data_IF_234200878794
#
_entry.id   IF_234200878794
#
_cell.length_a   1.000
_cell.length_b   1.000
_cell.length_c   1.000
_cell.angle_alpha   90.00
_cell.angle_beta   90.00
_cell.angle_gamma   90.00
#
_symmetry.space_group_name_H-M   'P 1'
#
loop_
_entity.id
_entity.type
_entity.pdbx_description
1 polymer ?
#
# COMPACT_ATOMS: atom_id res chain seq x y z
N UNK A 1 20.61 -12.06 9.06
CA UNK A 1 20.04 -11.08 9.05
C UNK A 1 19.84 -10.40 8.15
N UNK A 2 20.71 -10.44 6.88
CA UNK A 2 20.13 -9.54 6.02
C UNK A 2 18.82 -10.21 5.28
N UNK A 3 18.54 -11.52 5.58
CA UNK A 3 17.21 -11.87 4.94
C UNK A 3 16.03 -10.86 5.88
N UNK A 4 16.20 -11.01 6.78
CA UNK A 4 15.32 -10.20 8.15
C UNK A 4 15.25 -8.89 7.64
N UNK A 5 16.12 -7.47 7.08
CA UNK A 5 16.66 -6.79 6.71
C UNK A 5 15.71 -6.28 5.22
N UNK A 6 15.97 -7.38 4.55
CA UNK A 6 15.37 -6.98 3.25
C UNK A 6 13.88 -7.15 2.90
N UNK A 7 13.46 -8.66 4.28
CA UNK A 7 11.83 -8.46 4.36
C UNK A 7 11.10 -7.78 5.10
N UNK A 8 12.33 -6.62 5.95
CA UNK A 8 11.64 -5.67 6.63
C UNK A 8 11.44 -4.48 5.55
N UNK A 9 12.30 -4.34 4.72
CA UNK A 9 12.10 -3.17 3.54
C UNK A 9 10.89 -3.63 2.69
N UNK A 10 10.97 -4.73 1.89
CA UNK A 10 9.85 -5.33 1.20
C UNK A 10 8.29 -5.01 1.83
N UNK A 11 8.16 -5.53 2.92
CA UNK A 11 6.99 -5.36 3.72
C UNK A 11 6.88 -3.94 4.14
N UNK A 12 7.52 -2.78 4.39
CA UNK A 12 7.70 -1.48 4.66
C UNK A 12 7.12 -0.72 3.20
N UNK A 13 7.79 -1.05 2.43
CA UNK A 13 7.61 -0.53 0.93
C UNK A 13 5.82 -1.03 0.26
N UNK A 14 5.72 -2.28 0.39
CA UNK A 14 4.75 -2.39 0.12
C UNK A 14 3.29 -1.77 0.76
N UNK A 15 3.37 -1.67 2.41
CA UNK A 15 2.44 -0.75 3.08
C UNK A 15 2.40 0.56 2.81
N UNK A 16 3.64 1.03 2.15
CA UNK A 16 3.84 2.54 1.72
C UNK A 16 2.90 2.53 0.38
N UNK A 17 3.02 1.56 -0.40
CA UNK A 17 2.12 1.34 -1.73
C UNK A 17 0.84 1.25 -1.24
N UNK A 18 0.45 0.59 -0.52
CA UNK A 18 -1.21 0.60 -0.11
C UNK A 18 -1.63 2.12 0.48
N UNK A 19 -0.63 3.28 0.40
CA UNK A 19 -0.94 4.40 0.75
C UNK A 19 -0.68 5.46 -0.25
N UNK A 20 -0.01 4.76 -1.12
CA UNK A 20 0.02 5.60 -2.17
C UNK A 20 0.93 4.71 -3.54
N UNK A 21 0.32 4.00 -4.55
CA UNK A 21 1.00 3.43 -5.51
C UNK A 21 1.51 3.40 -6.22
N UNK A 22 2.01 4.43 -6.53
CA UNK A 22 2.79 5.29 -7.58
C UNK A 22 4.02 5.94 -6.91
N UNK A 23 3.85 6.83 -5.62
CA UNK A 23 5.45 7.24 -5.17
C UNK A 23 6.38 7.01 -4.40
N UNK A 24 5.85 5.10 -3.70
CA UNK A 24 6.98 4.35 -3.42
C UNK A 24 7.80 3.35 -5.19
N UNK A 25 6.95 3.59 -5.95
CA UNK A 25 7.52 3.09 -6.80
C UNK A 25 8.33 3.83 -7.46
N UNK A 26 8.03 5.10 -7.83
CA UNK A 26 8.74 6.77 -8.36
C UNK A 26 9.88 6.37 -7.83
N UNK A 27 9.87 6.24 -5.77
CA UNK A 27 10.96 6.30 -5.10
C UNK A 27 11.82 5.64 -5.10
N UNK A 28 11.53 4.53 -5.35
CA UNK A 28 12.39 3.45 -6.19
C UNK A 28 13.31 3.67 -6.87
N UNK A 29 12.61 3.80 -8.13
CA UNK A 29 12.80 4.39 -9.68
C UNK A 29 13.82 5.25 -9.47
N UNK A 30 13.68 6.10 -8.62
CA UNK A 30 14.63 7.41 -8.42
C UNK A 30 15.76 7.25 -8.12
N UNK A 31 15.88 6.27 -6.89
CA UNK A 31 17.05 5.93 -5.97
C UNK A 31 17.74 4.82 -7.11
N UNK A 32 17.03 4.08 -7.68
CA UNK A 32 18.18 3.15 -8.35
C UNK A 32 18.38 4.01 -9.99
N UNK A 33 18.10 5.05 -10.34
CA UNK A 33 18.46 6.02 -11.38
C UNK A 33 19.90 6.48 -10.90
N UNK A 34 20.00 7.07 -9.49
CA UNK A 34 20.93 7.81 -8.62
C UNK A 34 21.76 6.77 -8.18
N UNK A 35 21.78 5.24 -8.45
CA UNK A 35 22.82 4.53 -7.68
C UNK A 35 22.61 4.21 -6.42
N UNK A 36 21.82 4.86 -5.47
CA UNK A 36 21.83 4.40 -4.45
C UNK A 36 21.06 3.06 -4.01
N UNK A 37 20.58 2.47 -4.78
CA UNK A 37 19.90 1.13 -4.60
C UNK A 37 19.93 0.43 -6.17
N UNK A 38 20.14 -1.14 -5.94
CA UNK A 38 20.44 -1.70 -7.25
C UNK A 38 19.16 -2.66 -7.30
N UNK A 39 18.41 -3.03 -8.48
CA UNK A 39 17.37 -3.20 -8.43
C UNK A 39 17.27 -4.61 -9.64
N UNK A 40 17.17 -5.83 -9.28
CA UNK A 40 17.11 -7.31 -9.90
C UNK A 40 16.14 -6.81 -10.69
N UNK A 41 16.56 -7.84 -12.02
CA UNK A 41 15.61 -8.17 -13.18
C UNK A 41 14.48 -9.46 -12.91
N UNK A 42 13.30 -8.43 -13.38
CA UNK A 42 13.03 -7.21 -14.80
C UNK A 42 12.68 -6.64 -13.79
N UNK A 43 12.68 -6.26 -12.69
CA UNK A 43 12.30 -4.90 -12.04
C UNK A 43 13.33 -3.80 -12.41
N UNK A 44 14.75 -4.28 -13.04
CA UNK A 44 15.31 -2.39 -13.46
C UNK A 44 14.75 -1.53 -14.36
N UNK A 45 13.52 -2.46 -14.71
CA UNK A 45 12.65 -1.33 -16.24
C UNK A 45 12.80 -0.56 -15.05
N UNK A 46 11.84 -0.72 -14.03
CA UNK A 46 11.53 0.83 -12.86
C UNK A 46 12.89 2.27 -13.10
N UNK A 47 14.13 1.95 -13.56
CA UNK A 47 15.37 2.79 -13.63
C UNK A 47 15.01 3.73 -14.82
N UNK A 48 14.10 2.86 -16.08
CA UNK A 48 14.65 3.07 -17.21
C UNK A 48 13.24 4.35 -17.61
N UNK A 49 13.75 5.51 -18.07
CA UNK A 49 13.78 7.18 -18.32
C UNK A 49 12.38 7.34 -18.55
N UNK A 50 11.44 5.97 -19.68
CA UNK A 50 10.29 6.22 -19.72
C UNK A 50 8.99 6.25 -18.90
N UNK A 51 9.41 5.13 -17.79
CA UNK A 51 9.17 4.52 -17.11
C UNK A 51 8.87 5.52 -15.94
N UNK A 52 10.27 5.87 -15.90
CA UNK A 52 9.92 6.85 -14.54
C UNK A 52 9.18 8.13 -14.95
N UNK A 53 9.33 9.06 -15.73
CA UNK A 53 7.91 9.60 -16.20
C UNK A 53 6.91 9.06 -16.32
N UNK A 54 6.25 8.03 -16.45
CA UNK A 54 5.03 7.77 -16.65
C UNK A 54 4.53 7.08 -14.76
N UNK A 55 5.53 7.04 -14.59
CA UNK A 55 5.35 6.79 -12.91
C UNK A 55 4.67 8.44 -11.78
N UNK A 56 5.67 9.53 -12.47
CA UNK A 56 6.03 10.95 -12.18
C UNK A 56 4.28 11.42 -12.46
N UNK A 57 3.61 10.61 -13.99
CA UNK A 57 2.25 11.13 -14.91
C UNK A 57 1.37 10.97 -13.58
N UNK A 58 1.68 9.65 -13.14
CA UNK A 58 0.65 8.55 -12.47
C UNK A 58 0.35 9.18 -10.83
N UNK A 59 1.71 9.83 -10.71
CA UNK A 59 1.81 10.42 -8.87
C UNK A 59 0.84 11.36 -9.03
N UNK A 60 1.06 12.11 -10.28
CA UNK A 60 0.56 13.74 -10.35
C UNK A 60 -1.06 13.83 -10.62
N UNK A 61 -1.38 12.65 -11.53
CA UNK A 61 -2.67 12.44 -11.61
C UNK A 61 -3.37 12.27 -10.14
N UNK A 62 -3.19 11.04 -9.78
CA UNK A 62 -3.16 10.36 -8.03
C UNK A 62 -3.61 11.41 -7.33
N UNK A 63 -2.40 12.11 -7.09
CA UNK A 63 -2.55 13.41 -5.90
C UNK A 63 -3.43 14.49 -6.54
N UNK A 64 -3.67 15.03 -7.90
CA UNK A 64 -4.39 15.75 -8.30
C UNK A 64 -5.73 15.23 -8.21
N UNK A 65 -6.49 14.08 -8.19
CA UNK A 65 -7.16 13.43 -8.39
C UNK A 65 -8.30 13.17 -6.74
N UNK A 66 -7.38 12.91 -6.02
CA UNK A 66 -7.41 12.84 -4.64
C UNK A 66 -8.08 14.25 -4.09
N UNK A 67 -8.54 15.18 -4.73
CA UNK A 67 -8.41 17.00 -4.36
C UNK A 67 -10.06 16.87 -4.86
N UNK A 68 -10.40 15.79 -5.80
CA UNK A 68 -11.88 16.35 -6.50
C UNK A 68 -12.89 14.86 -5.91
N UNK A 69 -13.81 15.24 -4.93
CA UNK A 69 -14.53 14.05 -4.27
C UNK A 69 -15.22 12.25 -5.41
N UNK A 70 -15.52 13.13 -6.52
CA UNK A 70 -15.80 12.43 -7.54
C UNK A 70 -14.66 11.43 -8.13
N UNK A 71 -13.64 12.11 -8.45
CA UNK A 71 -12.38 11.32 -9.10
C UNK A 71 -11.89 10.25 -7.63
N UNK A 72 -11.63 11.65 -6.63
CA UNK A 72 -10.93 10.59 -5.34
C UNK A 72 -11.39 8.62 -5.43
N UNK A 73 -13.05 9.15 -5.45
CA UNK A 73 -14.08 7.61 -5.16
C UNK A 73 -13.05 6.69 -6.12
N UNK A 74 -13.55 7.31 -7.51
CA UNK A 74 -12.74 6.38 -8.61
C UNK A 74 -11.58 5.73 -8.39
N UNK A 75 -10.58 7.00 -8.13
CA UNK A 75 -9.29 6.29 -7.98
C UNK A 75 -8.99 5.43 -6.78
N UNK A 76 -9.82 5.71 -5.82
CA UNK A 76 -9.72 4.26 -4.78
C UNK A 76 -10.29 2.67 -4.90
N UNK A 77 -11.32 3.31 -5.78
CA UNK A 77 -11.86 1.37 -6.24
C UNK A 77 -10.49 1.15 -7.46
N UNK A 78 -10.14 1.72 -8.02
CA UNK A 78 -8.77 1.34 -8.71
C UNK A 78 -7.76 1.28 -8.54
N UNK A 79 -7.61 2.09 -7.15
CA UNK A 79 -6.53 1.64 -5.93
C UNK A 79 -6.17 0.36 -5.13
N UNK A 80 -7.87 -0.69 -5.23
CA UNK A 80 -7.88 -1.72 -4.75
C UNK A 80 -6.90 -2.97 -5.43
N UNK A 81 -7.38 -2.38 -6.87
CA UNK A 81 -6.15 -3.10 -7.66
C UNK A 81 -4.83 -3.17 -8.13
N UNK A 82 -4.58 -1.92 -7.98
CA UNK A 82 -3.10 -1.00 -8.42
C UNK A 82 -2.66 -1.42 -7.59
N UNK A 83 -2.79 -0.68 -6.04
CA UNK A 83 -1.76 -1.05 -5.16
C UNK A 83 -1.53 -2.34 -4.31
N UNK A 84 -1.89 -3.23 -4.43
CA UNK A 84 -1.44 -4.39 -4.44
C UNK A 84 -0.40 -5.08 -5.30
N UNK A 85 -0.72 -4.47 -6.58
CA UNK A 85 0.02 -5.21 -7.65
C UNK A 85 1.47 -4.25 -7.10
N UNK A 86 1.34 -3.03 -7.13
CA UNK A 86 2.87 -2.02 -7.11
C UNK A 86 3.50 -2.53 -5.68
N UNK A 87 2.96 -2.76 -4.58
CA UNK A 87 3.30 -3.54 -3.80
C UNK A 87 4.82 -4.74 -4.25
N UNK A 88 3.59 -5.71 -4.61
CA UNK A 88 4.41 -6.81 -5.02
C UNK A 88 5.77 -6.87 -5.54
N UNK A 89 5.46 -5.31 -7.03
CA UNK A 89 6.60 -5.48 -7.65
C UNK A 89 7.55 -4.11 -6.82
N UNK A 90 7.28 -3.54 -6.21
CA UNK A 90 8.43 -2.64 -5.16
C UNK A 90 8.96 -4.03 -4.54
N UNK A 91 7.96 -4.54 -3.56
CA UNK A 91 8.45 -5.95 -2.77
C UNK A 91 9.85 -6.82 -3.32
N UNK A 92 9.64 -7.36 -4.42
CA UNK A 92 10.39 -8.18 -4.84
C UNK A 92 11.15 -7.55 -5.63
N UNK A 93 11.50 -6.31 -6.00
CA UNK A 93 12.31 -5.13 -6.75
C UNK A 93 13.56 -5.29 -5.38
N UNK A 94 12.73 -4.81 -4.08
CA UNK A 94 13.61 -4.50 -2.72
C UNK A 94 14.49 -5.91 -2.45
N UNK A 95 13.88 -7.05 -2.79
CA UNK A 95 14.22 -8.40 -2.14
C UNK A 95 15.31 -9.22 -3.16
N UNK A 96 15.35 -8.30 -3.93
CA UNK A 96 16.28 -9.70 -5.47
C UNK A 96 17.71 -9.58 -4.58
N UNK A 97 17.70 -10.81 -5.06
CA UNK A 97 19.14 -11.90 -4.66
C UNK A 97 19.87 -12.65 -3.11
N UNK A 98 18.92 -11.27 -1.85
CA UNK A 98 19.40 -11.29 -0.69
C UNK A 98 18.39 -11.92 0.18
N UNK A 99 17.23 -12.73 -0.31
CA UNK A 99 16.10 -13.44 0.58
C UNK A 99 16.19 -14.96 -0.05
N UNK A 100 16.76 -15.93 0.69
CA UNK A 100 16.44 -17.29 1.03
C UNK A 100 15.19 -17.92 0.82
N UNK A 101 14.04 -17.20 0.45
CA UNK A 101 12.63 -17.37 0.32
C UNK A 101 11.79 -17.33 -0.42
N UNK A 102 10.99 -18.10 -1.14
CA UNK A 102 10.48 -18.02 -2.45
C UNK A 102 9.87 -16.59 -3.07
N UNK A 103 10.09 -16.16 -4.06
CA UNK A 103 9.34 -15.16 -4.56
C UNK A 103 8.04 -14.83 -4.58
N UNK A 104 7.66 -15.71 -4.56
CA UNK A 104 5.66 -15.59 -4.43
C UNK A 104 5.55 -15.65 -3.15
N UNK A 105 6.35 -15.91 -2.03
CA UNK A 105 5.73 -15.75 -0.53
C UNK A 105 5.93 -14.86 -0.39
N UNK A 106 7.31 -13.49 -0.75
CA UNK A 106 7.04 -12.29 -0.66
C UNK A 106 5.95 -11.22 -1.40
N UNK A 107 5.80 -11.81 -2.55
CA UNK A 107 4.69 -10.88 -3.45
C UNK A 107 3.64 -11.48 -2.87
N UNK A 108 3.44 -12.12 -2.23
CA UNK A 108 2.03 -12.97 -1.48
C UNK A 108 1.68 -11.90 -0.29
N UNK A 109 3.01 -11.81 0.66
CA UNK A 109 3.06 -10.89 2.07
C UNK A 109 2.66 -9.55 1.32
N UNK A 110 3.61 -9.35 0.44
CA UNK A 110 3.32 -7.61 0.26
C UNK A 110 2.17 -7.21 -0.53
N UNK A 111 1.17 -8.11 -1.21
CA UNK A 111 0.02 -7.82 -2.11
C UNK A 111 -0.65 -7.91 -0.48
N UNK A 112 -0.79 -8.66 0.80
CA UNK A 112 -1.60 -8.51 1.70
C UNK A 112 -1.34 -7.21 2.26
N UNK A 113 0.21 -6.78 2.43
CA UNK A 113 0.42 -5.67 2.96
C UNK A 113 -0.45 -4.47 2.46
N UNK A 114 -0.07 -4.25 1.18
CA UNK A 114 -0.79 -3.26 0.14
C UNK A 114 -2.25 -2.90 0.33
N UNK A 115 -2.69 -4.34 -0.52
CA UNK A 115 -3.88 -4.59 0.10
C UNK A 115 -5.13 -3.91 1.48
N UNK A 116 -4.68 -4.71 2.30
CA UNK A 116 -4.38 -3.94 3.89
C UNK A 116 -4.94 -2.77 4.27
N UNK A 117 -3.47 -2.17 3.49
CA UNK A 117 -3.61 -0.80 4.30
C UNK A 117 -4.18 0.21 2.92
N UNK A 118 -4.67 -0.04 2.01
CA UNK A 118 -5.67 0.38 0.90
C UNK A 118 -7.26 0.42 1.21
N UNK A 119 -7.43 -1.04 1.73
CA UNK A 119 -8.53 -1.33 2.17
C UNK A 119 -9.19 -0.43 3.72
N UNK A 120 -7.74 -0.08 4.09
CA UNK A 120 -8.32 0.72 5.82
C UNK A 120 -8.55 2.05 4.95
N UNK A 121 -7.75 2.36 4.19
CA UNK A 121 -8.12 4.07 3.59
C UNK A 121 -9.11 4.21 2.82
N UNK A 122 -9.82 3.68 2.31
CA UNK A 122 -10.92 3.94 1.60
C UNK A 122 -12.06 3.56 2.76
N UNK A 123 -11.92 2.96 3.71
CA UNK A 123 -12.77 2.52 4.78
C UNK A 123 -13.64 3.68 5.65
N UNK A 124 -12.12 4.34 5.81
CA UNK A 124 -12.30 5.56 6.41
C UNK A 124 -12.92 7.31 6.02
N UNK A 125 -12.68 7.23 4.23
CA UNK A 125 -12.86 7.99 3.70
C UNK A 125 -14.50 8.14 3.99
N UNK A 126 -15.30 7.59 3.72
CA UNK A 126 -16.80 7.77 3.65
C UNK A 126 -16.95 8.48 4.90
N UNK A 127 -16.58 8.53 6.24
CA UNK A 127 -16.61 8.81 7.38
C UNK A 127 -15.97 10.05 7.59
N UNK A 128 -14.98 10.36 7.39
CA UNK A 128 -14.36 11.69 7.18
C UNK A 128 -15.48 12.39 6.09
N UNK A 129 -15.60 12.25 5.05
CA UNK A 129 -16.31 12.99 4.26
C UNK A 129 -17.61 13.41 4.73
N UNK A 130 -18.35 12.27 5.67
CA UNK A 130 -19.69 12.70 5.89
C UNK A 130 -19.30 13.51 7.23
N UNK A 131 -18.15 13.34 7.94
CA UNK A 131 -17.82 14.39 9.23
C UNK A 131 -17.53 16.05 8.91
N UNK A 132 -16.81 16.26 7.76
CA UNK A 132 -16.14 17.43 7.31
C UNK A 132 -17.34 18.28 5.90
N UNK A 133 -18.16 17.41 5.39
CA UNK A 133 -19.00 17.75 4.05
C UNK A 133 -17.30 17.82 2.79
N UNK A 134 -16.50 16.53 3.18
CA UNK A 134 -15.50 16.24 2.43
C UNK A 134 -14.14 17.66 2.16
N UNK A 135 -14.46 17.69 3.12
CA UNK A 135 -13.34 19.44 2.89
C UNK A 135 -11.85 19.06 3.80
N UNK A 136 -11.97 17.85 4.63
CA UNK A 136 -10.94 17.52 5.17
C UNK A 136 -10.19 16.15 4.76
N UNK A 137 -11.07 15.61 3.16
CA UNK A 137 -10.08 14.82 2.61
C UNK A 137 -8.67 15.05 1.99
N UNK A 138 -9.10 16.38 1.48
CA UNK A 138 -7.85 16.99 0.98
C UNK A 138 -6.73 16.67 1.47
N UNK A 139 -6.60 17.42 2.99
CA UNK A 139 -5.78 17.12 4.13
C UNK A 139 -5.07 15.89 4.67
N UNK A 140 -6.37 14.88 4.64
CA UNK A 140 -5.74 13.12 4.62
C UNK A 140 -4.71 12.66 3.60
N UNK A 141 -5.42 13.12 2.56
CA UNK A 141 -4.78 12.33 1.40
C UNK A 141 -3.47 12.82 1.72
N UNK A 142 -3.28 14.06 2.03
CA UNK A 142 -1.74 15.07 1.58
C UNK A 142 -0.96 13.83 2.44
N UNK A 143 -1.23 14.15 3.68
CA UNK A 143 -0.70 13.16 4.94
C UNK A 143 -0.55 11.66 4.56
N UNK A 144 -1.22 11.24 3.88
CA UNK A 144 -1.41 9.81 3.46
C UNK A 144 -0.30 9.89 2.34
N UNK A 145 0.01 10.69 1.41
CA UNK A 145 1.39 10.78 0.34
C UNK A 145 2.34 11.15 1.29
N UNK A 146 2.71 12.03 2.20
CA UNK A 146 3.65 12.15 2.53
C UNK A 146 4.14 10.94 3.57
N UNK A 147 3.24 10.38 4.48
CA UNK A 147 3.53 9.24 4.79
C UNK A 147 3.79 8.16 4.21
N UNK A 148 3.26 7.96 2.50
CA UNK A 148 3.84 6.89 1.70
C UNK A 148 5.04 7.22 1.28
N UNK A 149 5.75 8.51 1.14
CA UNK A 149 6.91 9.01 0.55
C UNK A 149 7.76 8.85 2.01
N UNK A 150 7.51 9.00 2.97
CA UNK A 150 8.77 8.96 3.85
C UNK A 150 8.53 7.26 4.53
N UNK A 151 7.33 6.71 4.43
CA UNK A 151 7.84 5.40 4.98
C UNK A 151 8.54 4.61 3.72
N UNK A 152 8.31 5.05 2.61
CA UNK A 152 9.22 4.41 1.64
C UNK A 152 10.77 4.33 1.37
N UNK A 153 10.96 6.21 1.82
CA UNK A 153 12.48 6.03 2.13
C UNK A 153 12.82 5.53 3.54
N UNK A 154 12.11 5.07 4.72
CA UNK A 154 12.43 4.52 5.71
C UNK A 154 12.58 2.44 5.76
N UNK A 155 11.92 2.42 4.62
CA UNK A 155 11.84 1.58 4.50
C UNK A 155 13.22 0.87 3.71
N UNK A 156 13.83 2.10 3.02
CA UNK A 156 15.41 1.44 1.88
C UNK A 156 16.12 1.66 2.97
N UNK A 157 16.11 2.74 3.57
CA UNK A 157 17.33 3.08 4.56
C UNK A 157 17.77 2.68 6.27
N UNK A 158 16.09 2.37 6.96
CA UNK A 158 15.79 2.24 8.07
C UNK A 158 14.68 1.29 8.12
N UNK A 159 15.63 -0.16 7.57
CA UNK A 159 14.11 -1.53 7.14
C UNK A 159 13.60 -1.71 8.21
N UNK A 160 14.13 -2.14 9.42
CA UNK A 160 13.60 -2.15 10.84
C UNK A 160 12.60 -1.33 11.36
N UNK A 161 13.07 -0.20 11.08
CA UNK A 161 11.81 0.98 11.87
C UNK A 161 10.29 1.06 11.07
N UNK A 162 10.80 0.84 9.76
CA UNK A 162 9.68 0.72 8.93
C UNK A 162 8.56 -0.45 8.82
N UNK A 163 9.72 -1.39 9.43
CA UNK A 163 8.89 -2.53 9.63
C UNK A 163 8.30 -2.45 11.10
N UNK A 164 8.44 -2.21 12.20
CA UNK A 164 7.58 -1.70 13.30
C UNK A 164 6.68 -0.31 12.88
N UNK A 165 6.73 0.13 11.90
CA UNK A 165 5.89 1.19 11.73
C UNK A 165 4.46 0.49 10.63
N UNK A 166 4.97 -0.58 10.04
CA UNK A 166 4.02 -1.42 9.12
C UNK A 166 3.10 -2.30 9.70
N UNK A 167 4.05 -2.77 11.04
CA UNK A 167 3.71 -3.61 11.88
C UNK A 167 2.11 -2.93 12.59
N UNK A 168 2.43 -2.02 12.85
CA UNK A 168 1.53 -0.58 13.97
C UNK A 168 0.18 -0.20 12.48
N UNK A 169 1.02 -0.29 11.76
CA UNK A 169 -0.46 0.28 10.71
C UNK A 169 -1.22 -1.16 10.10
N UNK A 170 -0.58 -2.18 9.96
CA UNK A 170 -1.76 -3.34 9.60
C UNK A 170 -2.10 -4.24 10.83
N UNK A 171 -1.77 -3.73 12.36
CA UNK A 171 -2.32 -4.16 13.52
C UNK A 171 -4.03 -3.20 13.80
N UNK A 172 -3.75 -1.86 13.24
CA UNK A 172 -4.82 -0.75 13.45
C UNK A 172 -5.74 -1.35 12.22
N UNK A 173 -5.68 -1.86 11.12
CA UNK A 173 -6.23 -2.17 9.67
C UNK A 173 -6.62 -3.09 10.20
N UNK A 174 -6.22 -4.13 10.93
CA UNK A 174 -6.66 -5.28 11.40
C UNK A 174 -7.81 -4.97 12.03
N UNK A 175 -7.87 -4.59 13.55
CA UNK A 175 -8.68 -4.09 14.65
C UNK A 175 -10.18 -3.26 13.44
N UNK A 176 -9.97 -2.44 13.07
CA UNK A 176 -10.41 -1.80 11.84
C UNK A 176 -11.65 -3.14 11.32
N UNK A 177 -10.91 -3.56 10.07
CA UNK A 177 -11.61 -4.89 10.08
C UNK A 177 -12.32 -5.72 10.50
N UNK A 178 -12.04 -5.92 11.49
CA UNK A 178 -12.10 -7.03 12.81
C UNK A 178 -13.94 -6.28 13.11
N UNK A 179 -13.94 -4.75 13.66
CA UNK A 179 -14.84 -4.01 13.79
C UNK A 179 -16.23 -4.36 12.88
N UNK A 180 -15.47 -3.73 11.81
CA UNK A 180 -16.65 -4.21 10.50
C UNK A 180 -17.63 -5.38 10.29
N UNK A 181 -16.33 -6.23 10.51
CA UNK A 181 -17.07 -7.97 10.10
C UNK A 181 -17.81 -8.25 11.03
N UNK A 182 -17.76 -7.64 12.89
CA UNK A 182 -18.62 -7.90 13.80
C UNK A 182 -20.01 -7.51 13.50
N UNK A 183 -19.56 -6.28 13.17
CA UNK A 183 -21.27 -5.22 13.01
C UNK A 183 -22.26 -5.84 11.44
N UNK A 184 -21.19 -6.39 10.56
CA UNK A 184 -21.56 -7.15 9.70
C UNK A 184 -22.72 -8.55 9.44
N UNK A 185 -21.90 -9.06 11.05
CA UNK A 185 -22.53 -10.47 11.13
C UNK A 185 -23.64 -10.05 12.30
N UNK A 186 -23.40 -9.13 12.97
CA UNK A 186 -24.79 -9.05 13.79
C UNK A 186 -26.13 -8.60 12.58
N UNK A 187 -25.85 -8.10 12.09
CA UNK A 187 -26.68 -6.87 10.93
C UNK A 187 -27.19 -8.38 10.20
N UNK A 188 -26.49 -9.13 10.27
CA UNK A 188 -27.31 -9.98 9.15
C UNK A 188 -27.59 -11.53 9.45
N UNK A 189 -28.62 -11.87 10.24
CA UNK A 189 -28.85 -13.20 11.14
C UNK A 189 -29.16 -14.25 10.47
N UNK A 190 -29.35 -14.02 9.18
CA UNK A 190 -30.64 -14.69 8.17
C UNK A 190 -30.07 -15.75 7.22
N UNK A 191 -28.14 -16.20 7.68
CA UNK A 191 -27.44 -17.33 7.47
C UNK A 191 -27.36 -18.25 7.86
N UNK A 192 -27.66 -18.88 9.55
CA UNK A 192 -27.41 -19.63 10.47
C UNK A 192 -28.48 -20.16 10.34
N UNK A 193 -29.56 -20.12 10.13
CA UNK A 193 -31.33 -20.51 10.29
C UNK A 193 -31.22 -22.11 9.39
N UNK A 194 -30.64 -22.39 8.16
CA UNK A 194 -30.57 -23.56 7.57
C UNK A 194 -30.01 -25.27 8.39
N UNK A 195 -29.70 -25.30 8.86
CA UNK A 195 -29.76 -26.83 9.63
C UNK A 195 -30.50 -27.34 10.81
N UNK A 196 -31.55 -27.51 10.54
CA UNK A 196 -32.59 -27.98 11.64
C UNK A 196 -34.19 -28.27 10.89
N UNK A 197 -34.08 -29.04 9.94
CA UNK A 197 -34.85 -29.86 9.77
C UNK A 197 -34.83 -30.85 8.68
N UNK A 198 -35.12 -32.15 10.09
CA UNK A 198 -35.48 -33.81 9.88
C UNK A 198 -34.76 -34.51 8.65
#
# INVERSE_FOLDING_TARGET
>A
METIIALASSLGLATATGLNAYLPLLTVSVLSRLGLIQLGEPFDLLSHPITMIVLVILAIVDFIGDKVPAVDSVLHIIGLVISPIAGAIVALAASSDIVAIHPAVVAGAAIIAAAGTQSARTSIRPAVTAATGGTANSFVSFLEDALSFVLSLLSIFLPVLAFVIALILAFVAFRFIRGAVRVWREANPRRNGVSRVR
#
